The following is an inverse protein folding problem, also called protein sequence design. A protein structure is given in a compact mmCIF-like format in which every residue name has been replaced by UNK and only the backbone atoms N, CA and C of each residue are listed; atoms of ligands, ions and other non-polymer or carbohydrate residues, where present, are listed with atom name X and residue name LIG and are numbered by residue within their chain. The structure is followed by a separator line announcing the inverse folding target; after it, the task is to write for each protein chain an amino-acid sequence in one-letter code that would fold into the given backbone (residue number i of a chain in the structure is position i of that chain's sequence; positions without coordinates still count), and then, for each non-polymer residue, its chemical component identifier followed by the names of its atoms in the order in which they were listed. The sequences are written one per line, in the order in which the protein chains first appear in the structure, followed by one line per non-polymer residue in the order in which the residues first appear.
data_IF_373740897673
#
_entry.id   IF_373740897673
#
_cell.length_a   1.000
_cell.length_b   1.000
_cell.length_c   1.000
_cell.angle_alpha   90.00
_cell.angle_beta   90.00
_cell.angle_gamma   90.00
#
_symmetry.space_group_name_H-M   'P 1'
#
loop_
_entity.id
_entity.type
_entity.pdbx_description
1 polymer ?
#
# COMPACT_ATOMS: atom_id res chain seq x y z
N UNK A 1 4.27 -1.59 -17.98
CA UNK A 1 3.48 -2.73 -16.97
C UNK A 1 2.25 -2.50 -17.18
N UNK A 2 1.22 -2.42 -18.08
CA UNK A 2 -0.24 -1.93 -19.20
C UNK A 2 -1.08 -3.10 -19.21
N UNK A 3 -0.68 -4.83 -18.33
CA UNK A 3 -1.27 -5.94 -18.45
C UNK A 3 -1.42 -6.41 -17.15
N UNK A 4 -1.52 -5.67 -16.13
CA UNK A 4 -2.13 -6.61 -15.29
C UNK A 4 -3.72 -6.26 -14.97
N UNK A 5 -4.68 -7.77 -15.21
CA UNK A 5 -6.03 -7.27 -15.40
C UNK A 5 -6.54 -6.80 -14.75
N UNK A 6 -5.88 -7.11 -13.39
CA UNK A 6 -6.50 -6.19 -11.92
C UNK A 6 -5.95 -5.24 -10.83
N UNK A 7 -6.52 -4.33 -10.45
CA UNK A 7 -5.56 -3.44 -9.52
C UNK A 7 -4.92 -3.86 -8.70
N UNK A 8 -4.63 -5.18 -7.91
CA UNK A 8 -4.64 -5.73 -7.05
C UNK A 8 -3.46 -6.33 -7.63
N UNK A 9 -3.04 -6.67 -8.90
CA UNK A 9 -2.15 -7.45 -9.18
C UNK A 9 -1.25 -6.49 -9.50
N UNK A 10 -1.19 -5.41 -9.73
CA UNK A 10 -0.60 -4.02 -10.39
C UNK A 10 0.18 -4.04 -8.90
N UNK A 11 -0.33 -3.57 -7.91
CA UNK A 11 0.10 -3.73 -6.45
C UNK A 11 1.03 -4.17 -5.63
N UNK A 12 0.85 -5.55 -6.37
CA UNK A 12 1.74 -6.82 -5.91
C UNK A 12 3.36 -6.12 -6.43
N UNK A 13 2.94 -6.15 -7.88
CA UNK A 13 4.23 -5.82 -8.52
C UNK A 13 4.86 -4.93 -8.43
N UNK A 14 4.57 -3.78 -8.03
CA UNK A 14 4.75 -2.59 -7.52
C UNK A 14 5.45 -2.79 -5.97
N UNK A 15 4.99 -3.56 -5.34
CA UNK A 15 4.97 -3.90 -3.82
C UNK A 15 6.71 -3.95 -3.82
N UNK A 16 6.69 -5.33 -4.63
CA UNK A 16 7.71 -6.18 -5.06
C UNK A 16 9.04 -5.46 -5.26
N UNK A 17 8.43 -4.59 -6.63
CA UNK A 17 9.81 -4.12 -7.55
C UNK A 17 10.19 -2.78 -6.55
N UNK A 18 8.87 -1.99 -5.75
CA UNK A 18 9.74 -0.85 -5.03
C UNK A 18 10.11 -1.09 -3.79
N UNK A 19 9.40 -2.34 -3.05
CA UNK A 19 10.12 -2.69 -1.48
C UNK A 19 9.54 -1.53 -0.61
N UNK A 20 8.17 -0.89 -0.47
CA UNK A 20 7.92 0.48 0.19
C UNK A 20 8.21 0.60 1.62
N UNK A 21 8.29 1.30 2.26
CA UNK A 21 8.30 1.07 4.15
C UNK A 21 7.35 2.22 4.40
N UNK A 22 6.91 2.12 5.36
CA UNK A 22 5.71 2.90 6.20
C UNK A 22 4.27 2.89 5.58
N UNK A 23 3.87 4.19 5.27
CA UNK A 23 2.89 4.39 4.49
C UNK A 23 2.99 5.37 3.36
N UNK A 24 2.70 5.19 2.12
CA UNK A 24 2.99 5.26 0.69
C UNK A 24 1.80 5.18 0.10
N UNK A 25 1.55 6.38 -0.80
CA UNK A 25 0.56 5.99 -1.77
C UNK A 25 1.11 5.97 -3.33
N UNK A 26 0.68 4.80 -3.78
CA UNK A 26 1.19 3.78 -5.10
C UNK A 26 0.24 4.74 -5.91
N UNK A 27 0.79 5.17 -7.09
CA UNK A 27 0.30 6.17 -8.33
C UNK A 27 0.53 5.93 -9.70
N UNK A 28 -0.70 5.99 -10.69
CA UNK A 28 -0.16 5.30 -11.95
C UNK A 28 -0.34 6.11 -13.17
N UNK A 29 0.89 6.55 -13.76
CA UNK A 29 0.89 7.69 -14.61
C UNK A 29 0.23 6.55 -15.90
N UNK A 30 -0.93 6.50 -16.25
CA UNK A 30 -1.71 5.76 -17.09
C UNK A 30 -1.32 6.31 -18.56
N UNK A 31 -1.11 7.79 -18.23
CA UNK A 31 -1.28 8.77 -19.71
C UNK A 31 0.34 8.52 -20.20
N UNK A 32 1.13 9.05 -19.67
CA UNK A 32 2.92 8.87 -19.87
C UNK A 32 3.30 10.44 -19.37
N UNK A 33 2.52 10.89 -18.57
CA UNK A 33 2.47 12.98 -18.86
C UNK A 33 3.40 12.83 -17.70
N UNK A 34 3.83 12.12 -16.93
CA UNK A 34 4.89 12.70 -15.48
C UNK A 34 6.10 13.26 -15.85
N UNK A 35 6.46 13.02 -17.17
CA UNK A 35 7.81 14.01 -17.36
C UNK A 35 7.66 15.22 -18.15
N UNK A 36 6.60 15.19 -18.63
CA UNK A 36 5.89 16.72 -19.46
C UNK A 36 5.45 17.45 -18.41
N UNK A 37 4.45 16.83 -17.37
CA UNK A 37 4.37 17.53 -16.14
C UNK A 37 5.64 18.43 -15.23
N UNK A 38 6.75 17.31 -15.26
CA UNK A 38 7.38 18.11 -14.41
C UNK A 38 8.36 18.84 -15.47
N UNK A 39 8.28 19.08 -16.88
CA UNK A 39 8.68 20.65 -17.34
C UNK A 39 8.09 21.48 -17.65
N UNK A 40 6.33 21.05 -16.76
CA UNK A 40 6.02 21.93 -17.23
C UNK A 40 6.10 22.65 -15.43
N UNK A 41 6.32 21.82 -14.65
CA UNK A 41 6.28 22.67 -13.35
C UNK A 41 7.10 24.08 -13.05
N UNK A 42 8.19 23.37 -13.57
CA UNK A 42 9.45 24.61 -13.94
C UNK A 42 8.74 25.70 -13.93
N UNK A 43 7.98 25.94 -15.40
CA UNK A 43 7.67 27.58 -15.71
C UNK A 43 6.76 27.74 -15.37
N UNK A 44 5.04 26.75 -15.50
CA UNK A 44 3.97 27.15 -14.78
C UNK A 44 3.18 26.17 -13.23
N UNK A 45 3.84 26.10 -12.49
CA UNK A 45 4.14 24.94 -11.29
C UNK A 45 2.85 25.16 -11.14
N UNK A 46 1.34 26.17 -11.16
CA UNK A 46 0.11 25.88 -10.45
C UNK A 46 -0.46 25.19 -11.72
N UNK A 47 -0.61 25.09 -13.17
CA UNK A 47 -0.84 24.20 -14.18
C UNK A 47 -0.53 23.07 -14.00
N UNK A 48 0.55 22.94 -13.54
CA UNK A 48 1.30 21.33 -13.44
C UNK A 48 0.56 20.68 -12.08
N UNK A 49 0.05 21.07 -11.43
CA UNK A 49 -0.38 20.90 -10.16
C UNK A 49 -2.44 20.29 -10.39
N UNK A 50 -2.38 21.79 -11.22
CA UNK A 50 -3.98 21.23 -11.68
C UNK A 50 -4.31 19.95 -12.26
N UNK A 51 -3.10 19.75 -13.20
CA UNK A 51 -3.27 18.60 -13.94
C UNK A 51 -2.98 17.16 -12.95
N UNK A 52 -2.44 17.34 -11.83
CA UNK A 52 -2.11 16.28 -11.04
C UNK A 52 -3.68 15.96 -10.29
N UNK A 53 -3.94 17.20 -9.72
CA UNK A 53 -5.46 17.31 -9.62
C UNK A 53 -6.71 16.74 -10.09
N UNK A 54 -6.59 17.01 -11.64
CA UNK A 54 -7.63 16.40 -12.32
C UNK A 54 -6.91 14.80 -12.60
N UNK A 55 -6.72 14.40 -12.14
CA UNK A 55 -6.31 13.13 -12.33
C UNK A 55 -5.19 12.77 -13.43
N UNK A 56 -4.24 13.28 -13.93
CA UNK A 56 -3.04 13.33 -14.71
C UNK A 56 -2.60 11.91 -13.99
N UNK A 57 -2.16 12.06 -12.97
CA UNK A 57 -2.04 10.50 -12.13
C UNK A 57 -3.42 9.57 -11.04
N UNK A 58 -2.95 8.59 -11.34
CA UNK A 58 -4.13 7.67 -11.13
C UNK A 58 -4.11 6.72 -9.75
N UNK A 59 -4.59 7.39 -8.31
CA UNK A 59 -4.23 6.61 -6.86
C UNK A 59 -4.52 5.35 -7.08
N UNK A 60 -3.37 4.43 -7.35
CA UNK A 60 -3.41 2.81 -7.34
C UNK A 60 -3.66 2.56 -5.73
N UNK A 61 -3.36 2.63 -4.51
CA UNK A 61 -3.17 2.30 -3.36
C UNK A 61 -2.41 2.93 -2.17
N UNK A 62 -3.15 3.24 -1.18
CA UNK A 62 -2.62 3.54 -0.14
C UNK A 62 -2.05 2.04 0.89
N UNK A 63 -0.64 2.06 0.85
CA UNK A 63 0.18 1.17 1.15
C UNK A 63 0.73 1.39 3.00
N UNK A 64 0.79 0.11 3.75
CA UNK A 64 1.07 0.82 5.03
C UNK A 64 2.35 -0.91 5.34
N UNK A 65 3.38 -0.51 4.75
CA UNK A 65 4.48 -1.65 5.03
C UNK A 65 5.21 -1.17 6.20
N UNK A 66 4.94 -2.31 7.42
CA UNK A 66 5.83 -2.09 8.66
C UNK A 66 6.87 -2.55 7.74
N UNK A 67 8.51 -2.04 8.74
CA UNK A 67 10.19 -2.35 8.61
C UNK A 67 10.24 -3.29 9.88
N UNK A 68 10.18 -4.54 10.31
CA UNK A 68 10.40 -5.41 10.96
C UNK A 68 10.43 -6.89 10.82
N UNK A 69 10.58 -7.91 11.82
CA UNK A 69 10.82 -8.98 11.43
C UNK A 69 9.96 -9.73 13.25
N UNK A 70 8.98 -11.22 12.23
CA UNK A 70 8.74 -12.13 13.14
C UNK A 70 8.45 -13.32 12.82
N UNK A 71 7.60 -14.17 13.68
CA UNK A 71 7.36 -15.18 13.25
C UNK A 71 6.31 -15.04 12.06
N UNK A 72 6.28 -16.30 10.95
CA UNK A 72 5.82 -16.20 10.12
C UNK A 72 4.36 -16.91 10.87
N UNK A 73 3.01 -16.06 10.48
CA UNK A 73 1.81 -15.58 11.41
C UNK A 73 1.78 -15.05 12.13
N UNK A 74 2.76 -14.47 13.14
CA UNK A 74 2.54 -13.64 14.19
C UNK A 74 2.13 -12.68 13.68
N UNK A 75 1.01 -11.57 14.86
CA UNK A 75 0.61 -10.47 14.43
C UNK A 75 1.71 -9.52 14.18
N UNK A 76 1.54 -8.51 12.96
CA UNK A 76 2.66 -7.52 12.78
C UNK A 76 1.92 -5.98 13.22
N UNK A 77 1.17 -5.68 13.24
CA UNK A 77 0.29 -4.56 13.28
C UNK A 77 -1.53 -4.88 13.17
N UNK A 78 -2.05 -4.02 14.04
CA UNK A 78 -3.63 -3.81 14.09
C UNK A 78 -3.93 -2.44 13.62
N UNK A 79 -4.72 -2.22 12.22
CA UNK A 79 -5.29 -1.16 11.86
C UNK A 79 -6.71 -0.83 11.81
N UNK A 80 -7.00 0.29 12.45
CA UNK A 80 -8.80 0.67 12.76
C UNK A 80 -8.77 1.56 11.41
N UNK A 81 -9.46 1.31 10.55
CA UNK A 81 -10.32 2.25 9.15
C UNK A 81 -11.52 2.72 9.99
N UNK A 82 -11.41 4.44 9.77
CA UNK A 82 -12.68 4.85 10.06
C UNK A 82 -13.45 5.81 8.39
N UNK A 83 -14.16 5.10 8.04
CA UNK A 83 -14.72 6.11 6.94
C UNK A 83 -15.52 6.99 7.14
N UNK A 84 -15.58 7.82 6.01
CA UNK A 84 -16.17 8.90 5.83
C UNK A 84 -17.70 9.22 6.35
N UNK A 85 -17.96 8.35 6.11
CA UNK A 85 -19.53 8.07 6.25
C UNK A 85 -19.81 7.23 7.83
N UNK A 86 -18.75 7.39 8.64
CA UNK A 86 -18.77 7.11 10.08
C UNK A 86 -18.60 5.07 10.20
N UNK A 87 -18.50 4.10 9.19
CA UNK A 87 -18.80 3.04 9.02
C UNK A 87 -16.71 2.89 9.39
N UNK A 88 -16.90 1.48 10.53
CA UNK A 88 -15.42 1.28 10.79
C UNK A 88 -15.08 -0.05 11.04
N UNK A 89 -13.70 -0.38 10.25
CA UNK A 89 -13.45 -1.42 10.23
C UNK A 89 -12.26 -1.96 10.76
N UNK A 90 -11.86 -2.69 11.70
CA UNK A 90 -10.82 -3.33 12.02
C UNK A 90 -9.71 -4.22 11.40
N UNK A 91 -8.63 -4.33 11.16
CA UNK A 91 -7.73 -5.40 10.76
C UNK A 91 -6.56 -5.58 11.80
N UNK A 92 -6.15 -7.16 11.64
CA UNK A 92 -5.20 -7.70 12.59
C UNK A 92 -4.28 -8.30 11.33
N UNK A 93 -3.39 -7.66 11.15
CA UNK A 93 -2.47 -7.89 9.95
C UNK A 93 -1.24 -8.90 10.44
N UNK A 94 -0.72 -10.09 9.86
CA UNK A 94 -0.16 -11.38 10.25
C UNK A 94 1.03 -11.15 9.52
N UNK A 95 2.31 -11.27 9.95
CA UNK A 95 3.76 -11.33 9.26
C UNK A 95 3.81 -12.16 8.03
N UNK A 96 4.46 -11.93 6.96
CA UNK A 96 3.87 -12.84 5.66
C UNK A 96 2.77 -12.72 5.07
N UNK A 97 2.02 -11.59 5.44
CA UNK A 97 0.65 -11.54 4.81
C UNK A 97 0.46 -10.18 3.52
N UNK A 98 -0.34 -10.49 3.01
CA UNK A 98 -1.04 -8.79 2.43
C UNK A 98 -2.33 -8.26 2.56
N UNK A 99 -2.87 -7.81 3.11
CA UNK A 99 -4.41 -7.79 3.83
C UNK A 99 -4.87 -6.67 2.39
N UNK A 100 -6.06 -6.82 1.99
CA UNK A 100 -6.43 -5.86 0.91
C UNK A 100 -7.74 -5.14 1.44
N UNK A 101 -8.05 -3.68 1.48
CA UNK A 101 -9.34 -3.28 1.61
C UNK A 101 -9.71 -2.57 0.97
N UNK A 102 -11.26 -2.90 0.62
CA UNK A 102 -11.89 -1.47 -0.04
C UNK A 102 -11.60 -0.58 0.45
N UNK A 103 -11.18 0.62 -0.41
CA UNK A 103 -11.44 2.67 0.09
C UNK A 103 -10.90 3.12 -1.55
N UNK A 104 -12.42 3.16 -1.80
CA UNK A 104 -12.78 3.31 -3.38
C UNK A 104 -11.99 4.40 -3.72
N UNK A 105 -11.59 4.97 -5.40
CA UNK A 105 -11.12 6.19 -5.43
C UNK A 105 -12.63 7.37 -5.19
N UNK A 106 -11.59 8.56 -4.91
CA UNK A 106 -12.76 9.23 -4.29
C UNK A 106 -12.87 9.51 -3.09
N UNK A 107 -13.18 8.26 -2.06
CA UNK A 107 -13.60 8.06 -0.81
C UNK A 107 -11.98 8.33 0.30
N UNK A 108 -12.17 9.42 1.36
CA UNK A 108 -11.03 9.01 2.32
C UNK A 108 -11.33 8.54 3.76
N UNK A 109 -10.40 8.10 4.48
CA UNK A 109 -10.70 7.47 5.60
C UNK A 109 -9.77 7.55 7.08
N UNK A 110 -10.01 7.71 7.98
CA UNK A 110 -9.10 7.79 8.93
C UNK A 110 -8.34 6.56 9.65
N UNK A 111 -7.26 6.01 9.43
CA UNK A 111 -6.58 5.01 9.79
C UNK A 111 -5.81 5.22 11.77
N UNK A 112 -5.99 4.66 12.46
CA UNK A 112 -5.74 4.40 13.37
C UNK A 112 -4.85 3.10 13.23
N UNK A 113 -3.54 3.15 13.28
CA UNK A 113 -2.34 1.85 13.06
C UNK A 113 -1.49 1.93 14.41
N UNK A 114 -1.60 0.61 14.37
CA UNK A 114 -1.03 0.29 16.18
C UNK A 114 0.06 -1.11 15.83
N UNK A 115 1.41 -1.31 15.27
CA UNK A 115 2.23 -2.30 15.09
C UNK A 115 2.31 -2.68 16.86
N UNK A 116 3.01 -3.86 16.50
CA UNK A 116 3.69 -4.95 17.77
C UNK A 116 5.47 -3.67 17.44
N UNK A 117 5.67 -4.29 18.80
CA UNK A 117 7.11 -3.53 19.11
C UNK A 117 8.40 -4.00 18.70
N UNK A 118 7.87 -5.02 17.64
CA UNK A 118 8.62 -5.41 16.69
C UNK A 118 8.74 -4.76 15.19
N UNK A 119 8.04 -3.60 14.79
CA UNK A 119 8.00 -3.16 14.09
C UNK A 119 7.53 -1.90 13.71
N UNK A 120 8.23 -1.18 12.68
CA UNK A 120 8.12 -0.01 12.83
C UNK A 120 7.45 0.58 11.51
N UNK A 121 6.32 1.56 11.70
CA UNK A 121 5.55 1.93 10.14
C UNK A 121 5.57 3.63 9.63
N UNK A 122 6.57 3.89 10.47
CA UNK A 122 7.25 5.71 10.43
C UNK A 122 6.72 6.62 11.32
N UNK A 123 6.15 5.90 12.78
CA UNK A 123 5.73 7.05 13.31
C UNK A 123 7.00 7.35 14.75
N UNK A 124 7.87 7.46 14.36
CA UNK A 124 9.45 7.31 14.95
C UNK A 124 9.62 6.04 15.53
N UNK A 125 9.65 5.00 15.35
CA UNK A 125 10.24 3.65 15.83
C UNK A 125 8.90 2.89 15.87
N UNK A 126 10.36 1.44 16.40
CA UNK A 126 9.18 0.25 16.74
C UNK A 126 8.43 0.59 17.73
N UNK A 127 6.88 0.17 17.39
CA UNK A 127 5.75 -0.36 18.40
C UNK A 127 5.08 1.37 18.38
N UNK A 128 5.16 2.35 17.67
CA UNK A 128 4.80 3.68 17.92
C UNK A 128 3.86 3.75 17.05
N UNK A 129 2.76 3.95 17.62
CA UNK A 129 1.10 4.52 17.01
C UNK A 129 1.09 5.76 16.44
N UNK A 130 0.03 5.60 15.87
CA UNK A 130 -0.31 6.68 14.90
C UNK A 130 -1.37 6.63 13.98
N UNK A 131 -1.75 8.54 13.78
CA UNK A 131 -2.87 8.24 13.06
C UNK A 131 -2.71 8.95 11.54
N UNK A 132 -3.72 8.69 10.54
CA UNK A 132 -2.92 9.49 9.04
C UNK A 132 -4.84 9.54 8.10
N UNK A 133 -4.53 10.27 8.18
CA UNK A 133 -5.85 10.04 6.80
C UNK A 133 -5.58 9.96 5.73
N UNK A 134 -6.05 9.04 5.22
CA UNK A 134 -5.72 8.59 3.29
C UNK A 134 -6.80 8.50 2.43
N UNK A 135 -6.27 8.60 1.12
CA UNK A 135 -7.34 8.80 0.46
C UNK A 135 -7.37 7.35 -0.15
N UNK A 136 -8.68 6.94 -1.34
CA UNK A 136 -9.06 5.96 -1.86
C UNK A 136 -8.10 5.92 -3.14
N UNK A 137 -8.06 4.53 -3.74
CA UNK A 137 -7.34 3.89 -5.04
C UNK A 137 -8.10 2.74 -5.40
N UNK A 138 -7.66 2.09 -6.88
CA UNK A 138 -8.31 1.64 -7.38
C UNK A 138 -7.80 -0.19 -7.15
N UNK A 139 -7.01 -0.10 -6.27
CA UNK A 139 -6.60 -1.17 -5.67
C UNK A 139 -6.55 -0.88 -3.61
N UNK A 140 -7.16 0.37 -3.62
CA UNK A 140 -7.76 0.45 -1.87
C UNK A 140 -6.41 0.58 -1.07
N UNK A 141 -6.47 0.09 0.02
CA UNK A 141 -5.47 0.39 1.42
C UNK A 141 -4.85 -1.24 1.28
N UNK A 142 -3.90 -1.19 1.27
CA UNK A 142 -3.02 -2.57 1.11
C UNK A 142 -2.14 -2.62 2.35
N UNK A 143 -2.40 -3.64 3.38
CA UNK A 143 -1.04 -4.19 4.30
C UNK A 143 -0.33 -4.86 3.67
N UNK A 144 1.24 -4.46 3.88
CA UNK A 144 2.07 -5.33 3.38
C UNK A 144 3.04 -5.54 4.47
N UNK A 145 2.11 -6.55 5.42
CA UNK A 145 3.29 -7.64 6.73
C UNK A 145 3.95 -8.40 5.97
N UNK A 146 4.61 -8.86 4.65
CA UNK A 146 5.55 -9.27 4.15
C UNK A 146 6.80 -9.19 5.07
N UNK A 147 7.08 -7.96 5.60
CA UNK A 147 8.24 -7.51 5.59
C UNK A 147 9.66 -6.93 5.11
N UNK A 148 10.80 -5.74 5.68
CA UNK A 148 11.34 -5.88 4.78
C UNK A 148 12.70 -6.21 5.38
N UNK A 149 13.52 -6.37 4.59
CA UNK A 149 13.48 -7.03 3.19
C UNK A 149 12.50 -7.62 3.14
N UNK A 150 12.22 -8.06 1.95
CA UNK A 150 11.58 -9.25 1.29
C UNK A 150 12.14 -10.50 1.84
N UNK A 151 11.82 -11.55 2.27
CA UNK A 151 12.40 -13.13 2.53
C UNK A 151 11.43 -14.10 2.13
N UNK A 152 11.96 -14.81 0.82
CA UNK A 152 11.03 -15.87 0.34
C UNK A 152 11.90 -17.13 0.78
N UNK A 153 11.02 -18.38 0.96
CA UNK A 153 11.57 -19.57 1.57
C UNK A 153 12.29 -19.74 0.66
N UNK A 154 13.49 -20.84 1.05
CA UNK A 154 14.31 -21.40 0.71
C UNK A 154 14.09 -22.87 -0.47
N UNK A 155 12.64 -23.52 0.43
CA UNK A 155 12.90 -24.59 -0.68
C UNK A 155 11.71 -24.00 -1.69
N UNK A 156 11.53 -24.80 -2.58
CA UNK A 156 10.74 -24.65 -4.13
C UNK A 156 9.50 -24.55 -3.58
N UNK A 157 9.33 -25.94 -3.02
CA UNK A 157 7.53 -25.89 -2.83
C UNK A 157 6.80 -24.57 -2.24
N UNK A 158 7.77 -24.41 -0.84
CA UNK A 158 7.10 -23.55 0.25
C UNK A 158 7.33 -22.26 -0.67
N UNK A 159 7.92 -21.78 -1.34
CA UNK A 159 8.24 -20.50 -1.93
C UNK A 159 6.59 -20.60 -2.95
N UNK A 160 6.46 -21.65 -4.07
CA UNK A 160 5.90 -21.42 -4.89
C UNK A 160 4.69 -20.87 -4.27
N UNK A 161 4.19 -22.08 -2.97
CA UNK A 161 2.76 -22.19 -2.13
C UNK A 161 2.86 -20.10 -1.98
N UNK A 162 3.73 -20.17 -1.44
CA UNK A 162 3.80 -18.19 -0.75
C UNK A 162 3.67 -17.65 -1.91
N UNK A 163 4.25 -17.60 -2.57
CA UNK A 163 3.73 -16.56 -4.38
C UNK A 163 2.22 -16.74 -4.47
N UNK A 164 1.16 -17.92 -4.42
CA UNK A 164 0.49 -18.57 -5.01
C UNK A 164 -0.63 -17.61 -4.27
N UNK A 165 -0.54 -17.81 -2.78
CA UNK A 165 -0.98 -16.90 -1.65
C UNK A 165 -1.07 -15.93 -2.04
N UNK A 166 -0.48 -14.86 -2.01
CA UNK A 166 0.30 -13.49 -2.30
C UNK A 166 -1.06 -13.19 -3.46
N UNK A 167 -0.90 -13.82 -4.74
CA UNK A 167 -1.55 -13.68 -6.12
C UNK A 167 -3.42 -13.56 -5.64
N UNK A 168 -3.86 -14.46 -4.72
CA UNK A 168 -4.90 -14.83 -4.20
C UNK A 168 -5.04 -13.88 -3.15
N UNK A 169 -4.14 -13.34 -2.17
CA UNK A 169 -4.87 -12.14 -0.83
C UNK A 169 -4.90 -10.91 -1.92
N UNK A 170 -4.40 -10.32 -2.69
CA UNK A 170 -5.32 -9.50 -3.90
C UNK A 170 -5.83 -9.54 -4.52
N UNK A 171 -6.05 -10.32 -4.65
CA UNK A 171 -7.72 -10.62 -5.42
C UNK A 171 -7.21 -11.37 -7.12
N UNK A 172 -6.70 -12.11 -7.10
CA UNK A 172 -6.22 -13.04 -8.34
C UNK A 172 -6.58 -14.79 -8.37
#
# INVERSE_FOLDING_TARGET
MTRAPWPGQTALILLDALEPVGITTMVLDMYGVSSVLGSVAAIKPLAAVGALDNGALVNLATVIAPIGRARRGDVALRVRVTYDDGGTLEIESHYGEIDMVSLLPGREAELEIRPTRRFDVGFGGPGKKGKRRVSGGLAGLSVDARGRPLRLPRDAGRRQMQLRRWLWDVGS
#
